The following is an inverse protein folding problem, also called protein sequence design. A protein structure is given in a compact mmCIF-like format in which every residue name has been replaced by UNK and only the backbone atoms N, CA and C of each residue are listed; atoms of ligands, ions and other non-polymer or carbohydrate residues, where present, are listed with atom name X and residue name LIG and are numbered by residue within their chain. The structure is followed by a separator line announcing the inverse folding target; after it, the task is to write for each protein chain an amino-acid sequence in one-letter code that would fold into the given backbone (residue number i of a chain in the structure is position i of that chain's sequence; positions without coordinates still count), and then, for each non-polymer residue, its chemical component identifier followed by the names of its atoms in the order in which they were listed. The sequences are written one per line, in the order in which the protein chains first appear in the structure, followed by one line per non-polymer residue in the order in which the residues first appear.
data_IF_207086944338
#
_entry.id   IF_207086944338
#
_cell.length_a   1.000
_cell.length_b   1.000
_cell.length_c   1.000
_cell.angle_alpha   90.00
_cell.angle_beta   90.00
_cell.angle_gamma   90.00
#
_symmetry.space_group_name_H-M   'P 1'
#
loop_
_entity.id
_entity.type
_entity.pdbx_description
1 polymer ?
#
# COMPACT_ATOMS: atom_id res chain seq x y z
N UNK A 1 -5.44 3.49 24.27
CA UNK A 1 -3.90 2.75 24.09
C UNK A 1 -3.57 2.00 22.47
N UNK A 2 -3.50 2.51 21.92
CA UNK A 2 -2.98 1.62 20.35
C UNK A 2 -1.99 0.00 20.76
N UNK A 3 -2.77 -0.83 19.96
CA UNK A 3 -2.31 -2.16 20.41
C UNK A 3 -1.00 -2.33 19.07
N UNK A 4 -1.52 -1.64 18.25
CA UNK A 4 -0.84 -1.97 16.92
C UNK A 4 -0.49 -0.91 16.22
N UNK A 5 0.46 -0.70 15.24
CA UNK A 5 0.42 0.33 14.25
C UNK A 5 0.89 -0.48 12.69
N UNK A 6 -0.15 0.36 11.92
CA UNK A 6 0.38 0.34 10.28
C UNK A 6 0.84 1.32 9.98
N UNK A 7 2.47 0.85 9.27
CA UNK A 7 3.31 2.06 9.10
C UNK A 7 3.28 1.95 7.42
N UNK A 8 2.87 2.56 6.72
CA UNK A 8 2.99 2.79 5.26
C UNK A 8 4.76 2.96 5.11
N UNK A 9 5.39 2.89 4.36
CA UNK A 9 6.80 2.89 3.39
C UNK A 9 7.39 3.49 3.21
N UNK A 10 6.91 4.48 2.08
CA UNK A 10 7.88 5.06 1.29
C UNK A 10 7.18 6.34 1.75
N UNK A 11 8.13 7.33 2.12
CA UNK A 11 7.94 8.62 2.66
C UNK A 11 7.66 8.70 4.13
N UNK A 12 7.79 7.45 4.87
CA UNK A 12 7.57 7.08 6.67
C UNK A 12 8.70 6.32 6.83
N UNK A 13 9.48 5.82 6.22
CA UNK A 13 10.48 4.87 6.79
C UNK A 13 11.60 5.23 5.74
N UNK A 14 11.59 5.29 4.69
CA UNK A 14 12.25 6.03 3.51
C UNK A 14 11.61 6.40 2.70
N UNK A 15 12.87 7.68 2.23
CA UNK A 15 12.48 8.18 0.57
C UNK A 15 13.36 7.84 -0.42
N UNK A 16 13.29 7.30 -1.58
CA UNK A 16 13.84 7.19 -2.87
C UNK A 16 14.70 5.59 -2.07
N UNK A 17 16.51 6.03 -1.66
CA UNK A 17 17.16 5.15 -0.96
C UNK A 17 17.97 5.44 0.00
N UNK A 18 17.04 6.24 0.86
CA UNK A 18 17.17 7.24 1.69
C UNK A 18 16.69 6.79 2.77
N UNK A 19 17.51 6.13 4.11
CA UNK A 19 16.36 6.40 5.54
C UNK A 19 16.01 7.40 5.98
N UNK A 20 14.62 7.50 6.18
CA UNK A 20 14.45 9.01 7.18
C UNK A 20 14.74 8.65 8.66
N UNK A 21 14.85 10.28 8.64
CA UNK A 21 15.71 10.12 10.60
C UNK A 21 15.31 10.08 10.82
N UNK A 22 15.30 9.01 12.31
CA UNK A 22 14.78 9.03 13.43
C UNK A 22 13.84 7.50 13.39
N UNK A 23 13.41 7.44 11.78
CA UNK A 23 12.53 6.02 11.34
C UNK A 23 12.86 4.64 12.23
N UNK A 24 14.20 4.33 11.87
CA UNK A 24 14.85 2.77 12.47
C UNK A 24 14.45 3.25 14.09
N UNK A 25 14.85 4.22 14.61
CA UNK A 25 14.86 4.19 16.06
C UNK A 25 13.20 4.18 16.57
N UNK A 26 12.13 4.73 15.80
CA UNK A 26 10.75 4.61 16.19
C UNK A 26 10.42 3.25 15.87
N UNK A 27 10.38 2.67 14.73
CA UNK A 27 10.56 1.58 15.00
C UNK A 27 10.70 0.28 16.04
N UNK A 28 12.38 0.42 16.34
CA UNK A 28 12.63 -0.58 17.59
C UNK A 28 12.07 -0.08 18.52
N UNK A 29 11.88 1.85 18.77
CA UNK A 29 10.72 2.07 20.14
C UNK A 29 9.10 1.67 20.53
N UNK A 30 8.79 0.96 19.21
CA UNK A 30 7.34 0.55 19.06
C UNK A 30 7.47 -1.11 19.14
N UNK A 31 8.46 -1.63 18.84
CA UNK A 31 8.89 -2.71 19.61
C UNK A 31 9.24 -3.55 20.25
N UNK A 32 9.94 -2.69 21.41
CA UNK A 32 10.27 -2.35 22.30
C UNK A 32 8.98 -2.71 23.59
N UNK A 33 8.25 -1.70 22.97
CA UNK A 33 6.58 -1.31 23.35
C UNK A 33 6.18 -1.98 23.50
N UNK A 34 6.13 -3.61 22.41
CA UNK A 34 5.37 -4.24 22.62
C UNK A 34 4.23 -4.33 21.44
N UNK A 35 4.22 -3.79 20.61
CA UNK A 35 3.02 -2.75 20.17
C UNK A 35 3.36 -3.28 18.09
N UNK A 36 2.23 -4.50 18.10
CA UNK A 36 1.78 -4.99 17.07
C UNK A 36 2.41 -4.08 15.80
N UNK A 37 3.18 -4.51 15.03
CA UNK A 37 3.45 -3.93 13.85
C UNK A 37 3.20 -4.73 12.35
N UNK A 38 2.55 -3.59 10.97
CA UNK A 38 2.11 -4.20 9.89
C UNK A 38 3.21 -3.17 8.98
N UNK A 39 3.66 -3.60 8.50
CA UNK A 39 4.44 -2.42 7.21
C UNK A 39 3.28 -2.77 5.84
N UNK A 40 2.90 -1.63 5.41
CA UNK A 40 1.47 -1.46 4.74
C UNK A 40 2.00 -0.66 2.96
N UNK A 41 2.14 -1.48 2.14
CA UNK A 41 2.78 -0.49 0.87
C UNK A 41 1.96 -1.14 -0.54
N UNK A 42 1.07 0.28 -1.40
CA UNK A 42 0.72 0.11 -2.94
C UNK A 42 2.44 0.07 -3.68
N UNK A 43 3.11 -0.17 -3.83
CA UNK A 43 4.54 -0.04 -4.24
C UNK A 43 4.23 -1.85 -4.69
N UNK A 44 4.17 -1.65 -6.37
CA UNK A 44 3.73 -2.52 -7.54
C UNK A 44 5.35 -2.57 -8.66
N UNK A 45 5.94 -1.91 -8.25
CA UNK A 45 7.28 -2.48 -9.12
C UNK A 45 8.50 -2.73 -8.60
N UNK A 46 8.34 -3.94 -7.38
CA UNK A 46 9.11 -4.28 -6.15
C UNK A 46 8.34 -5.38 -6.19
N UNK A 47 9.34 -6.47 -6.03
CA UNK A 47 8.65 -7.83 -5.39
C UNK A 47 8.58 -7.22 -3.68
N UNK A 48 7.60 -8.13 -2.75
CA UNK A 48 7.71 -8.07 -1.31
C UNK A 48 8.86 -8.77 -0.80
N UNK A 49 9.33 -9.83 -1.51
CA UNK A 49 10.53 -10.06 -1.07
C UNK A 49 12.04 -8.97 -1.23
N UNK A 50 11.96 -8.04 -2.48
CA UNK A 50 12.65 -7.42 -2.83
C UNK A 50 12.52 -5.65 -1.67
N UNK A 51 11.29 -5.46 -1.16
CA UNK A 51 11.24 -5.04 -0.36
C UNK A 51 11.52 -4.97 1.00
N UNK A 52 11.93 -6.24 1.46
CA UNK A 52 11.91 -7.35 2.64
C UNK A 52 13.32 -6.92 2.79
N UNK A 53 14.13 -7.36 2.35
CA UNK A 53 15.82 -7.13 2.09
C UNK A 53 16.27 -6.10 2.15
N UNK A 54 15.25 -4.71 1.36
CA UNK A 54 15.93 -3.22 1.61
C UNK A 54 15.65 -3.10 2.64
N UNK A 55 14.63 -2.89 3.05
CA UNK A 55 14.43 -2.58 5.07
C UNK A 55 15.53 -3.31 5.60
N UNK A 56 15.88 -4.52 5.64
CA UNK A 56 16.33 -5.10 6.40
C UNK A 56 18.06 -4.45 6.28
N UNK A 57 18.77 -4.38 5.34
CA UNK A 57 19.47 -3.58 4.95
C UNK A 57 19.72 -2.30 5.50
N UNK A 58 18.67 -1.22 5.67
CA UNK A 58 18.40 -0.15 5.67
C UNK A 58 18.21 -0.34 7.33
N UNK A 59 18.77 -1.18 8.18
CA UNK A 59 18.54 -1.56 9.32
C UNK A 59 17.72 -1.63 10.06
N UNK A 60 16.37 -2.11 9.45
CA UNK A 60 14.68 -2.04 9.95
C UNK A 60 14.52 -3.34 10.21
N UNK A 61 14.61 -3.94 11.81
CA UNK A 61 14.08 -5.18 12.57
C UNK A 61 13.02 -5.83 12.39
N UNK A 62 12.75 -6.20 10.92
CA UNK A 62 11.31 -6.66 10.60
C UNK A 62 11.53 -7.52 10.53
N UNK A 63 10.27 -8.35 10.81
CA UNK A 63 10.33 -10.18 9.97
C UNK A 63 9.19 -9.77 8.90
N UNK A 64 9.49 -11.04 7.89
CA UNK A 64 9.12 -11.08 6.43
C UNK A 64 7.22 -10.76 6.67
N UNK A 65 6.62 -11.70 7.65
CA UNK A 65 5.18 -11.46 7.83
C UNK A 65 4.50 -10.26 8.00
N UNK A 66 5.23 -9.61 8.75
CA UNK A 66 5.06 -7.99 8.93
C UNK A 66 5.04 -7.12 8.20
N UNK A 67 5.28 -7.53 6.67
CA UNK A 67 5.33 -7.08 5.50
C UNK A 67 3.86 -7.57 5.28
N UNK A 68 2.68 -6.38 4.48
CA UNK A 68 1.89 -6.65 3.50
C UNK A 68 1.65 -5.99 2.51
N UNK A 69 1.68 -6.47 1.07
CA UNK A 69 1.73 -5.25 -0.15
C UNK A 69 0.51 -5.57 -1.04
N UNK A 70 0.13 -4.34 -1.32
CA UNK A 70 -1.21 -4.46 -2.52
C UNK A 70 -0.62 -5.47 -3.59
N UNK A 71 0.31 -6.03 -4.29
CA UNK A 71 0.76 -7.22 -5.12
C UNK A 71 -0.08 -8.82 -4.37
N UNK A 72 0.19 -8.42 -2.81
CA UNK A 72 0.30 -9.75 -1.99
C UNK A 72 -1.18 -10.02 -1.99
N UNK A 73 -1.47 -8.54 -1.82
CA UNK A 73 -3.62 -8.71 -0.93
C UNK A 73 -4.35 -9.14 -2.89
N UNK A 74 -3.53 -8.40 -3.61
CA UNK A 74 -4.03 -9.00 -5.44
C UNK A 74 -3.60 -10.44 -5.58
N UNK A 75 -2.81 -11.18 -5.34
CA UNK A 75 -2.56 -12.38 -5.40
C UNK A 75 -3.48 -13.04 -4.52
N UNK A 76 -4.00 -13.04 -3.44
CA UNK A 76 -4.82 -13.37 -2.30
C UNK A 76 -6.31 -13.55 -2.49
N UNK A 77 -6.67 -12.51 -3.40
CA UNK A 77 -7.69 -12.19 -3.79
C UNK A 77 -8.09 -13.05 -4.92
N UNK A 78 -7.11 -13.16 -5.97
CA UNK A 78 -7.20 -13.96 -7.01
C UNK A 78 -7.41 -15.27 -7.20
N UNK A 79 -6.59 -15.68 -5.85
CA UNK A 79 -6.71 -17.64 -5.43
C UNK A 79 -7.65 -18.00 -4.85
N UNK A 80 -8.61 -16.79 -3.93
CA UNK A 80 -9.26 -16.82 -3.40
C UNK A 80 -11.14 -17.18 -3.85
N UNK A 81 -11.02 -15.92 -5.15
CA UNK A 81 -11.96 -16.41 -6.25
C UNK A 81 -11.42 -16.86 -7.38
N UNK A 82 -10.64 -18.03 -7.53
CA UNK A 82 -10.22 -18.61 -8.50
C UNK A 82 -10.35 -18.34 -9.88
N UNK A 83 -9.77 -16.72 -9.49
CA UNK A 83 -9.79 -15.83 -11.30
C UNK A 83 -8.30 -16.21 -11.83
N UNK A 84 -8.45 -16.06 -13.17
CA UNK A 84 -7.49 -16.45 -14.12
C UNK A 84 -7.50 -15.05 -14.85
N UNK A 85 -6.19 -14.18 -14.31
CA UNK A 85 -5.60 -12.98 -14.54
C UNK A 85 -5.32 -12.21 -15.83
N UNK A 86 -5.60 -11.80 -16.72
CA UNK A 86 -4.73 -11.22 -17.87
C UNK A 86 -3.87 -9.89 -16.97
N UNK A 87 -2.25 -9.78 -16.97
CA UNK A 87 -2.02 -9.02 -16.22
C UNK A 87 -0.91 -7.76 -16.93
N UNK A 88 -1.28 -6.77 -16.19
CA UNK A 88 -0.64 -5.39 -16.59
C UNK A 88 0.17 -5.02 -15.61
N UNK A 89 1.18 -5.42 -15.49
CA UNK A 89 2.25 -5.38 -14.22
C UNK A 89 3.48 -5.38 -14.80
N UNK A 90 4.47 -4.76 -13.43
CA UNK A 90 6.12 -4.79 -13.85
C UNK A 90 7.03 -5.86 -14.09
N UNK A 91 7.70 -6.01 -14.80
CA UNK A 91 8.73 -7.02 -15.33
C UNK A 91 8.69 -7.92 -13.77
N UNK A 92 9.03 -6.66 -12.67
CA UNK A 92 10.23 -7.35 -11.46
C UNK A 92 8.88 -8.08 -10.90
N UNK A 93 7.14 -8.11 -11.30
CA UNK A 93 6.42 -8.96 -10.75
C UNK A 93 6.03 -10.26 -11.27
N UNK A 94 6.41 -10.59 -12.42
CA UNK A 94 6.37 -11.56 -13.24
C UNK A 94 6.55 -12.82 -12.18
N UNK A 95 7.30 -13.20 -11.41
CA UNK A 95 8.20 -14.40 -11.18
C UNK A 95 6.74 -14.62 -9.89
N UNK A 96 6.28 -13.53 -9.18
CA UNK A 96 4.92 -13.94 -7.92
C UNK A 96 3.60 -14.39 -8.68
N UNK A 97 3.53 -13.41 -10.00
CA UNK A 97 2.32 -13.69 -10.79
C UNK A 97 2.42 -14.91 -11.56
N UNK A 98 3.14 -15.79 -12.63
CA UNK A 98 3.65 -16.92 -13.30
C UNK A 98 3.02 -18.11 -12.40
N UNK A 99 2.64 -18.66 -11.14
CA UNK A 99 1.88 -19.31 -10.62
C UNK A 99 0.64 -19.28 -11.06
N UNK A 100 -0.09 -18.54 -11.29
CA UNK A 100 -1.60 -18.33 -11.73
C UNK A 100 -2.16 -19.23 -12.81
N UNK A 101 -3.34 -19.28 -12.85
CA UNK A 101 -3.79 -19.96 -14.12
C UNK A 101 -4.20 -18.39 -15.29
N UNK A 102 -3.26 -18.57 -15.97
CA UNK A 102 -3.78 -17.51 -17.33
C UNK A 102 -4.23 -17.68 -18.72
N UNK A 103 -5.09 -19.23 -18.45
CA UNK A 103 -5.39 -19.27 -19.76
C UNK A 103 -7.04 -18.99 -19.75
N UNK A 104 -7.76 -18.33 -20.92
CA UNK A 104 -8.98 -17.59 -20.82
C UNK A 104 -9.29 -16.68 -19.57
N UNK A 105 -8.54 -15.68 -19.85
CA UNK A 105 -8.74 -14.73 -18.81
C UNK A 105 -10.07 -14.22 -18.29
N UNK A 106 -10.66 -14.49 -17.36
CA UNK A 106 -11.96 -13.46 -16.54
C UNK A 106 -11.10 -12.71 -15.77
N UNK A 107 -10.27 -11.99 -15.14
CA UNK A 107 -10.12 -10.79 -14.82
C UNK A 107 -9.05 -10.17 -15.62
N UNK A 108 -8.84 -8.45 -15.33
CA UNK A 108 -7.80 -7.59 -15.17
C UNK A 108 -7.03 -7.43 -14.16
N UNK A 109 -5.78 -7.34 -14.01
CA UNK A 109 -4.93 -6.84 -12.98
C UNK A 109 -4.08 -6.18 -13.44
N UNK A 110 -4.23 -4.79 -12.79
CA UNK A 110 -3.75 -3.24 -12.57
C UNK A 110 -3.01 -3.31 -11.87
N UNK A 111 -1.34 -3.38 -12.23
CA UNK A 111 -0.05 -3.03 -11.27
C UNK A 111 0.51 -1.59 -11.61
N UNK A 112 1.46 -1.33 -11.55
CA UNK A 112 1.93 0.04 -12.02
C UNK A 112 2.89 -1.07 -12.96
N UNK A 113 2.21 -0.81 -14.53
CA UNK A 113 3.23 -1.13 -15.27
C UNK A 113 4.36 -0.65 -16.07
N UNK A 114 4.90 0.45 -15.38
CA UNK A 114 5.47 1.37 -16.30
C UNK A 114 5.33 1.35 -17.98
N UNK A 115 6.75 0.90 -19.03
CA UNK A 115 6.16 1.21 -20.45
C UNK A 115 5.29 0.18 -20.78
N UNK A 116 5.30 -0.64 -19.98
CA UNK A 116 4.08 -1.87 -20.58
C UNK A 116 2.54 -0.86 -20.63
N UNK A 117 2.23 0.04 -20.29
CA UNK A 117 1.50 0.81 -20.35
C UNK A 117 0.81 1.16 -22.07
N UNK A 118 1.15 0.05 -22.90
CA UNK A 118 1.04 0.46 -24.63
C UNK A 118 -0.20 0.32 -25.11
N UNK A 119 -0.75 0.79 -25.93
CA UNK A 119 -1.98 0.33 -27.18
C UNK A 119 -2.00 -1.24 -26.93
N UNK A 120 -1.32 -1.70 -27.22
CA UNK A 120 -1.64 -3.36 -27.49
C UNK A 120 -1.94 -4.09 -26.14
N UNK A 121 -1.56 -3.71 -25.16
CA UNK A 121 -1.40 -4.43 -24.12
C UNK A 121 -2.48 -3.80 -23.56
N UNK A 122 -3.22 -2.28 -23.20
CA UNK A 122 -4.20 -2.05 -22.77
C UNK A 122 -5.54 -2.43 -23.62
N UNK A 123 -5.38 -2.46 -24.94
CA UNK A 123 -6.51 -2.86 -25.61
C UNK A 123 -6.86 -4.74 -25.99
N UNK A 124 -5.54 -5.04 -25.16
CA UNK A 124 -6.10 -6.68 -24.68
C UNK A 124 -6.65 -6.46 -23.25
N UNK A 125 -6.63 -6.19 -22.75
CA UNK A 125 -7.03 -6.39 -21.50
C UNK A 125 -8.70 -5.40 -21.27
N UNK A 126 -8.70 -4.34 -22.51
CA UNK A 126 -10.18 -4.10 -22.58
C UNK A 126 -11.12 -5.43 -23.17
N UNK A 127 -10.54 -6.42 -23.89
CA UNK A 127 -11.09 -7.26 -24.76
C UNK A 127 -11.55 -7.99 -24.12
N UNK A 128 -10.39 -8.62 -23.36
CA UNK A 128 -11.15 -9.63 -21.60
C UNK A 128 -12.26 -8.65 -20.88
N UNK A 129 -12.33 -7.36 -20.32
CA UNK A 129 -13.27 -6.59 -19.87
C UNK A 129 -14.11 -6.99 -20.44
N UNK A 130 -14.27 -6.83 -21.84
CA UNK A 130 -15.62 -6.88 -22.86
C UNK A 130 -16.93 -8.03 -22.51
N UNK A 131 -16.26 -9.39 -21.78
CA UNK A 131 -16.88 -10.39 -21.10
C UNK A 131 -17.57 -9.51 -20.00
N UNK A 132 -19.01 -9.71 -19.84
CA UNK A 132 -19.58 -9.48 -18.71
C UNK A 132 -19.09 -9.92 -17.14
N UNK A 133 -19.01 -10.96 -17.32
CA UNK A 133 -18.36 -11.79 -15.42
C UNK A 133 -16.63 -11.25 -15.66
N UNK A 134 -16.02 -10.85 -16.35
CA UNK A 134 -14.88 -10.05 -16.38
C UNK A 134 -14.81 -9.41 -14.79
N UNK A 135 -13.71 -9.47 -14.05
CA UNK A 135 -13.22 -8.04 -13.12
C UNK A 135 -12.21 -7.42 -13.64
N UNK A 136 -12.36 -6.15 -13.37
CA UNK A 136 -11.07 -5.50 -13.09
C UNK A 136 -10.69 -5.14 -12.03
N UNK A 137 -9.23 -5.19 -11.70
CA UNK A 137 -8.66 -5.52 -10.47
C UNK A 137 -7.78 -4.32 -10.40
N UNK A 138 -7.21 -3.68 -9.26
CA UNK A 138 -6.32 -2.51 -8.95
C UNK A 138 -5.57 -2.60 -7.87
N UNK A 139 -4.46 -2.40 -7.78
CA UNK A 139 -3.62 -2.51 -6.50
C UNK A 139 -3.77 -1.11 -5.51
N UNK A 140 -4.25 -0.52 -6.67
CA UNK A 140 -4.71 1.62 -5.90
C UNK A 140 -5.00 2.42 -7.09
N UNK A 141 -5.21 3.58 -6.63
CA UNK A 141 -6.07 4.69 -7.75
C UNK A 141 -4.99 5.87 -7.49
N UNK A 142 -3.99 5.44 -7.27
CA UNK A 142 -3.00 6.82 -7.38
C UNK A 142 -3.33 7.40 -8.78
N UNK A 143 -2.84 8.96 -8.72
CA UNK A 143 -2.83 8.93 -10.08
C UNK A 143 -1.61 9.20 -10.33
N UNK A 144 -0.33 9.43 -9.52
CA UNK A 144 1.00 9.84 -9.67
C UNK A 144 2.03 9.47 -8.81
N UNK A 145 3.41 8.83 -8.76
CA UNK A 145 4.38 9.39 -7.65
C UNK A 145 5.29 9.98 -7.90
N UNK A 146 5.81 10.16 -6.89
CA UNK A 146 7.39 10.61 -7.30
C UNK A 146 8.77 9.76 -7.13
N UNK A 147 9.01 9.88 -8.13
CA UNK A 147 10.30 9.42 -8.28
C UNK A 147 11.54 10.13 -9.29
N UNK A 148 12.95 10.14 -8.63
CA UNK A 148 13.78 10.78 -8.79
C UNK A 148 13.91 12.27 -9.36
N UNK A 149 13.22 13.24 -8.32
CA UNK A 149 13.19 14.70 -8.37
C UNK A 149 11.65 14.61 -8.96
N UNK A 150 10.99 13.98 -10.08
CA UNK A 150 9.90 14.06 -11.04
C UNK A 150 8.40 13.06 -10.73
N UNK A 151 7.69 14.03 -11.03
CA UNK A 151 6.17 13.10 -10.98
C UNK A 151 5.98 12.41 -12.29
N UNK A 152 5.60 10.87 -11.60
CA UNK A 152 5.28 10.16 -12.66
C UNK A 152 4.07 9.62 -12.84
N UNK A 153 3.45 9.12 -14.09
CA UNK A 153 2.18 8.68 -13.71
C UNK A 153 1.67 7.47 -13.09
N UNK A 154 1.04 6.98 -12.24
CA UNK A 154 0.89 5.59 -11.50
C UNK A 154 -0.49 4.85 -12.55
N UNK A 155 -0.82 3.80 -11.54
CA UNK A 155 -1.51 3.04 -12.16
C UNK A 155 -2.89 3.09 -12.30
N UNK A 156 -3.18 4.07 -11.58
CA UNK A 156 -4.73 5.11 -11.58
C UNK A 156 -5.25 5.57 -12.42
N UNK A 157 -4.20 6.16 -13.52
CA UNK A 157 -4.73 7.13 -14.79
C UNK A 157 -5.42 6.00 -15.97
N UNK A 158 -4.94 4.61 -15.76
CA UNK A 158 -4.66 3.03 -16.49
C UNK A 158 -5.93 2.88 -16.13
N UNK A 159 -5.78 2.36 -14.97
CA UNK A 159 -7.16 1.85 -14.32
C UNK A 159 -8.68 2.63 -14.73
N UNK A 160 -8.66 4.05 -14.53
CA UNK A 160 -9.73 5.26 -15.56
C UNK A 160 -9.78 4.59 -16.83
N UNK A 161 -9.02 4.81 -17.43
CA UNK A 161 -9.40 4.37 -18.69
C UNK A 161 -9.66 3.55 -19.39
N UNK A 162 -9.30 2.01 -18.67
CA UNK A 162 -10.31 0.84 -18.58
C UNK A 162 -11.27 1.00 -17.96
N UNK A 163 -11.77 1.36 -17.00
CA UNK A 163 -13.12 1.78 -16.35
C UNK A 163 -13.89 2.40 -17.30
N UNK A 164 -13.42 3.69 -18.10
CA UNK A 164 -14.07 4.10 -18.57
C UNK A 164 -14.69 3.48 -20.37
N UNK A 165 -13.52 2.61 -20.66
CA UNK A 165 -13.79 1.97 -21.86
C UNK A 165 -14.07 0.83 -21.88
N UNK A 166 -14.42 0.09 -20.91
CA UNK A 166 -15.30 -1.40 -20.59
C UNK A 166 -16.27 -1.07 -19.71
N UNK A 167 -17.16 0.35 -19.71
CA UNK A 167 -17.94 0.31 -18.13
C UNK A 167 -17.79 0.02 -17.01
N UNK A 168 -16.75 -1.17 -16.56
CA UNK A 168 -16.66 -1.37 -15.26
C UNK A 168 -16.26 -1.00 -13.94
N UNK A 169 -16.38 -0.84 -12.99
CA UNK A 169 -15.36 -0.55 -11.64
C UNK A 169 -14.37 -1.43 -11.07
N UNK A 170 -13.53 -0.89 -10.68
CA UNK A 170 -12.32 -1.56 -10.08
C UNK A 170 -12.28 -1.93 -9.03
N UNK A 171 -12.20 -3.11 -8.69
CA UNK A 171 -11.98 -3.45 -7.08
C UNK A 171 -10.73 -3.21 -6.53
N UNK A 172 -10.27 -1.87 -6.22
CA UNK A 172 -8.65 -1.93 -5.36
C UNK A 172 -8.58 -2.72 -4.56
N UNK A 173 -7.72 -2.97 -4.63
CA UNK A 173 -7.12 -4.25 -3.35
C UNK A 173 -5.53 -3.52 -2.61
N UNK A 174 -5.44 -2.59 -2.69
CA UNK A 174 -4.18 -2.12 -1.99
C UNK A 174 -5.02 -0.69 -1.21
N UNK A 175 -4.00 0.35 -0.72
CA UNK A 175 -4.76 1.32 0.09
C UNK A 175 -5.56 2.52 -0.77
N UNK A 176 -6.08 3.18 -1.01
CA UNK A 176 -7.65 3.01 0.61
C UNK A 176 -8.69 1.90 0.74
N UNK A 177 -8.30 1.10 -0.12
CA UNK A 177 -9.55 -0.02 -0.10
C UNK A 177 -9.43 -0.43 1.56
N UNK A 178 -10.94 -0.60 2.69
CA UNK A 178 -11.24 -0.43 3.59
C UNK A 178 -11.13 -2.55 3.92
N UNK A 179 -10.95 -2.74 2.70
CA UNK A 179 -10.95 -4.27 2.52
C UNK A 179 -8.99 -4.84 2.89
N UNK A 180 -8.36 -4.27 2.25
CA UNK A 180 -6.65 -4.00 2.62
C UNK A 180 -6.46 -3.99 4.10
N UNK A 181 -7.18 -2.47 4.26
CA UNK A 181 -6.61 -2.26 5.79
C UNK A 181 -7.63 -3.59 6.75
N UNK A 182 -8.52 -3.97 6.73
CA UNK A 182 -9.36 -4.97 7.55
C UNK A 182 -8.39 -6.19 7.41
N UNK A 183 -8.08 -6.58 6.45
CA UNK A 183 -7.08 -7.94 6.18
C UNK A 183 -5.72 -7.63 6.98
N UNK A 184 -5.47 -6.51 6.98
CA UNK A 184 -3.77 -6.16 8.09
C UNK A 184 -3.87 -6.19 9.42
N UNK A 185 -5.19 -5.78 9.84
CA UNK A 185 -4.98 -5.18 11.19
C UNK A 185 -6.03 -6.69 11.71
N UNK A 186 -6.19 -7.82 10.76
CA UNK A 186 -7.01 -9.05 11.31
C UNK A 186 -5.89 -9.92 11.35
N UNK A 187 -4.84 -9.61 10.48
CA UNK A 187 -3.37 -10.23 10.60
C UNK A 187 -2.44 -10.03 12.18
N UNK A 188 -2.76 -9.04 12.81
CA UNK A 188 -2.21 -8.59 13.88
C UNK A 188 -3.68 -9.26 15.22
N UNK A 189 -4.47 -10.17 14.74
CA UNK A 189 -5.09 -10.28 15.81
C UNK A 189 -6.09 -9.31 16.87
N UNK A 190 -6.16 -8.01 16.26
CA UNK A 190 -6.35 -6.77 16.94
C UNK A 190 -8.09 -6.03 16.21
N UNK A 191 -8.20 -5.32 16.78
CA UNK A 191 -9.89 -4.52 15.88
C UNK A 191 -9.37 -3.13 15.50
N UNK A 192 -9.75 -2.70 14.38
CA UNK A 192 -9.76 -1.06 13.87
C UNK A 192 -9.51 -0.79 14.75
N UNK A 193 -10.04 -0.10 15.49
CA UNK A 193 -10.31 0.71 16.74
C UNK A 193 -9.02 0.89 17.95
N UNK A 194 -8.23 -0.32 17.79
CA UNK A 194 -6.99 -0.52 18.61
C UNK A 194 -5.74 -0.34 17.75
N UNK A 195 -5.83 0.12 16.46
CA UNK A 195 -4.74 0.24 15.69
C UNK A 195 -5.12 1.40 14.93
N UNK A 196 -3.55 2.10 14.75
CA UNK A 196 -3.27 3.66 14.29
C UNK A 196 -2.60 3.25 12.74
N UNK A 197 -3.39 3.81 11.58
CA UNK A 197 -2.80 3.73 10.62
C UNK A 197 -1.30 5.43 10.67
N UNK A 198 -0.33 5.06 10.38
CA UNK A 198 0.66 6.52 10.00
C UNK A 198 1.08 6.40 8.81
N UNK A 199 1.24 7.58 7.77
CA UNK A 199 1.29 7.26 6.84
C UNK A 199 1.59 9.22 5.75
N UNK A 200 1.85 9.58 4.85
CA UNK A 200 2.45 10.37 4.22
C UNK A 200 1.49 10.90 3.21
N UNK A 201 0.52 10.17 2.51
CA UNK A 201 -0.63 10.55 1.95
C UNK A 201 -1.80 10.15 2.37
N UNK A 202 -2.45 11.60 2.39
CA UNK A 202 -3.46 11.80 3.13
C UNK A 202 -4.48 11.16 2.60
N UNK A 203 -5.03 10.80 1.17
CA UNK A 203 -6.03 9.93 0.43
C UNK A 203 -5.62 8.52 0.75
N UNK A 204 -4.65 7.81 0.49
CA UNK A 204 -4.27 6.32 0.12
C UNK A 204 -4.37 6.25 1.72
N UNK A 205 -3.40 6.26 2.89
CA UNK A 205 -3.34 6.18 4.40
C UNK A 205 -4.35 6.52 5.11
N UNK A 206 -4.59 7.99 5.49
CA UNK A 206 -5.52 8.34 5.87
C UNK A 206 -6.67 8.66 6.23
N UNK A 207 -7.29 9.33 5.03
CA UNK A 207 -8.49 8.88 4.72
C UNK A 207 -8.97 7.03 4.39
N UNK A 208 -8.20 6.71 4.00
CA UNK A 208 -8.91 5.61 3.62
C UNK A 208 -8.44 4.97 4.80
N UNK A 209 -7.77 4.71 5.81
CA UNK A 209 -7.62 4.05 7.10
C UNK A 209 -8.43 4.50 8.19
N UNK A 210 -8.77 5.67 7.88
CA UNK A 210 -10.31 5.87 8.99
C UNK A 210 -11.51 5.48 8.45
N UNK A 211 -11.31 5.51 7.27
CA UNK A 211 -12.83 4.78 6.48
C UNK A 211 -13.11 3.41 6.91
N UNK A 212 -11.82 2.53 7.18
CA UNK A 212 -11.48 1.22 7.51
C UNK A 212 -12.14 1.56 9.30
N UNK A 213 -12.02 2.53 9.87
CA UNK A 213 -12.16 2.48 11.82
C UNK A 213 -11.15 2.64 12.16
N UNK A 214 -9.73 3.05 11.57
CA UNK A 214 -8.57 2.80 12.21
C UNK A 214 -8.35 4.47 12.60
N UNK A 215 -7.54 4.82 13.85
CA UNK A 215 -7.21 5.97 13.68
C UNK A 215 -5.72 6.47 12.69
N UNK A 216 -5.92 7.57 12.51
CA UNK A 216 -4.89 7.13 11.48
C UNK A 216 -3.40 9.18 12.08
N UNK A 217 -2.79 8.71 11.42
CA UNK A 217 -1.44 9.88 11.54
C UNK A 217 -1.21 10.08 10.36
N UNK A 218 -1.24 11.73 10.10
CA UNK A 218 -0.17 12.13 8.87
C UNK A 218 0.80 12.38 9.32
N UNK A 219 2.11 12.04 8.73
CA UNK A 219 3.44 12.62 9.12
C UNK A 219 4.37 13.61 7.59
N UNK A 220 4.89 14.54 8.13
CA UNK A 220 4.93 16.23 7.43
C UNK A 220 6.19 15.59 6.60
N UNK A 221 6.06 14.34 6.29
CA UNK A 221 7.06 13.89 4.88
C UNK A 221 6.97 13.17 3.79
N UNK A 222 7.69 12.68 3.55
CA UNK A 222 6.77 12.29 2.04
C UNK A 222 6.36 12.95 1.09
N UNK A 223 5.47 12.64 0.30
CA UNK A 223 4.42 13.27 -0.23
C UNK A 223 3.25 14.29 0.03
N UNK A 224 3.52 14.72 1.85
CA UNK A 224 3.07 15.67 2.34
C UNK A 224 2.89 17.05 2.12
N UNK A 225 1.96 17.58 1.94
CA UNK A 225 1.73 19.32 1.71
C UNK A 225 0.92 19.81 2.45
N UNK A 226 1.78 21.28 2.77
CA UNK A 226 1.11 21.85 4.03
C UNK A 226 -0.77 21.82 3.81
N UNK A 227 -1.74 21.57 4.70
CA UNK A 227 -3.05 21.89 4.36
C UNK A 227 -3.54 20.56 4.54
N UNK A 228 -2.88 19.12 3.79
CA UNK A 228 -3.66 18.17 3.44
C UNK A 228 -4.22 17.38 4.54
N UNK A 229 -4.16 17.47 5.59
CA UNK A 229 -4.81 17.93 6.88
C UNK A 229 -5.86 17.97 7.21
N UNK A 230 -6.05 18.91 6.17
CA UNK A 230 -7.67 19.61 6.18
C UNK A 230 -8.62 18.22 5.29
N UNK A 231 -7.91 17.84 4.40
CA UNK A 231 -8.48 16.48 3.88
C UNK A 231 -9.57 15.48 4.44
N UNK A 232 -8.83 15.27 5.84
CA UNK A 232 -8.39 14.29 6.89
C UNK A 232 -8.94 14.66 7.62
N UNK A 233 -9.99 14.93 8.59
CA UNK A 233 -10.45 16.07 9.57
C UNK A 233 -10.35 14.93 10.88
N UNK A 234 -9.67 15.26 11.83
CA UNK A 234 -10.05 14.05 12.94
C UNK A 234 -8.58 13.45 13.01
N UNK A 235 -7.47 13.43 11.65
CA UNK A 235 -6.22 12.45 11.86
C UNK A 235 -5.40 13.07 12.84
N UNK A 236 -4.86 12.59 12.90
CA UNK A 236 -3.34 13.48 14.21
C UNK A 236 -2.98 13.93 13.26
N UNK A 237 -1.19 14.95 13.14
CA UNK A 237 -0.16 15.35 12.76
C UNK A 237 1.29 15.04 13.20
N UNK A 238 1.88 14.56 12.82
CA UNK A 238 3.53 14.69 13.35
C UNK A 238 4.28 15.27 12.38
N UNK A 239 5.55 15.52 12.89
CA UNK A 239 6.60 15.49 11.89
C UNK A 239 7.17 14.96 10.81
N UNK A 240 7.24 13.60 11.76
CA UNK A 240 8.02 12.78 11.25
C UNK A 240 7.48 11.02 12.40
N UNK A 241 7.88 9.86 11.62
CA UNK A 241 7.72 9.08 12.51
C UNK A 241 8.19 8.81 13.97
N UNK A 242 9.12 9.35 13.88
CA UNK A 242 9.82 9.54 15.64
C UNK A 242 8.95 10.51 16.44
N UNK A 243 8.48 11.32 16.17
CA UNK A 243 8.18 12.69 16.71
C UNK A 243 6.20 11.77 17.08
N UNK A 244 5.73 10.76 16.23
CA UNK A 244 4.57 10.04 16.68
C UNK A 244 4.80 9.11 17.51
N UNK A 245 6.12 8.84 17.45
CA UNK A 245 6.12 7.28 18.61
C UNK A 245 6.76 8.44 19.83
N UNK A 246 7.55 9.01 20.10
CA UNK A 246 7.58 9.77 21.14
C UNK A 246 6.37 10.57 21.47
N UNK A 247 5.57 11.00 20.76
CA UNK A 247 4.12 12.01 21.48
C UNK A 247 3.19 10.71 21.88
N UNK A 248 3.08 9.40 20.99
CA UNK A 248 2.08 8.64 21.26
C UNK A 248 2.61 7.25 22.47
N UNK A 249 3.65 6.86 22.28
CA UNK A 249 3.58 5.65 23.25
C UNK A 249 4.91 6.23 23.69
N UNK A 250 5.12 7.23 24.54
CA UNK A 250 6.52 7.37 25.21
C UNK A 250 6.89 6.12 26.04
N UNK A 251 8.23 5.55 26.04
CA UNK A 251 8.92 4.75 26.23
C UNK A 251 8.76 5.09 28.06
N UNK A 252 8.09 4.30 28.86
CA UNK A 252 8.04 5.00 30.36
C UNK A 252 9.73 4.72 30.47
N UNK A 253 10.24 5.36 31.40
CA UNK A 253 11.49 5.24 32.17
C UNK A 253 10.84 4.32 33.16
N UNK A 254 11.17 2.55 32.76
CA UNK A 254 11.23 2.01 34.04
C UNK A 254 12.11 1.95 35.35
N UNK A 255 11.71 2.88 36.27
CA UNK A 255 12.78 3.34 37.52
C UNK A 255 12.85 2.40 38.02
#
# INVERSE_FOLDING_TARGET
MYQGVLLDISGVLYQDDEVLPGAVAAVRSLQQAGIALRLVTNTSRRTGEAIFYDLKRMGFAIAAEQLYTAPRAMLDYIELKSLRPYCLIHPSLETEFARLDHSNPNAVVVCDAGDRFDYKSLNKAFQVLMNDKAELLAVGDNRFFRGRGRLHLDAGPFVKALEYASGKTATVLGKPSADFFAIAVESMGLKPSQVLMVGDDVEADIAGGMAAGLDACLVKTGKYQAGDETKAPGCRLADDLLAMVENLFPVGIKS
#
